data_IF_600971018510
#
_entry.id   IF_600971018510
#
_cell.length_a   1.000
_cell.length_b   1.000
_cell.length_c   1.000
_cell.angle_alpha   90.00
_cell.angle_beta   90.00
_cell.angle_gamma   90.00
#
_symmetry.space_group_name_H-M   'P 1'
#
loop_
_entity.id
_entity.type
_entity.pdbx_description
1 polymer ?
#
# COMPACT_ATOMS: atom_id res chain seq x y z
N UNK A 1 4.64 14.66 1.85
CA UNK A 1 4.15 15.29 1.47
C UNK A 1 2.48 14.29 1.21
N UNK A 2 1.82 14.98 0.62
CA UNK A 2 0.00 14.39 0.91
C UNK A 2 -0.02 13.75 -0.95
N UNK A 3 -0.74 12.84 -0.75
CA UNK A 3 -1.03 11.67 -2.21
C UNK A 3 -2.53 11.30 -1.67
N UNK A 4 -3.21 11.61 -2.94
CA UNK A 4 -4.45 10.88 -2.69
C UNK A 4 -4.56 9.42 -3.07
N UNK A 5 -4.71 8.36 -1.93
CA UNK A 5 -5.04 7.15 -1.85
C UNK A 5 -6.24 6.44 -2.24
N UNK A 6 -5.78 5.87 -3.47
CA UNK A 6 -7.15 4.90 -4.04
C UNK A 6 -6.82 3.40 -3.69
N UNK A 7 -7.88 3.01 -2.81
CA UNK A 7 -8.19 1.53 -2.76
C UNK A 7 -9.54 1.15 -2.58
N UNK A 8 -9.72 -0.51 -2.61
CA UNK A 8 -10.49 -1.03 -2.65
C UNK A 8 -11.33 -1.24 -1.89
N UNK A 9 -12.49 -1.72 -1.53
CA UNK A 9 -13.31 -1.93 -0.10
C UNK A 9 -12.95 -3.24 0.04
N UNK A 10 -12.18 -3.98 -0.15
CA UNK A 10 -11.43 -5.22 0.61
C UNK A 10 -10.10 -4.28 1.59
N UNK A 11 -9.48 -3.34 1.13
CA UNK A 11 -8.66 -2.76 1.86
C UNK A 11 -9.25 -2.05 2.80
N UNK A 12 -10.40 -1.26 2.78
CA UNK A 12 -10.91 -0.55 3.68
C UNK A 12 -11.08 -1.63 5.24
N UNK A 13 -11.87 -2.44 4.65
CA UNK A 13 -12.00 -3.46 5.33
C UNK A 13 -10.99 -4.30 6.69
N UNK A 14 -9.74 -4.23 5.65
CA UNK A 14 -8.09 -4.55 6.26
C UNK A 14 -8.03 -3.20 7.18
N UNK A 15 -8.22 -2.32 6.78
CA UNK A 15 -7.75 -1.18 7.46
C UNK A 15 -8.48 -1.02 8.48
N UNK A 16 -10.31 -1.19 8.46
CA UNK A 16 -11.25 -0.86 9.89
C UNK A 16 -10.23 -2.00 10.64
N UNK A 17 -10.19 -3.33 10.78
CA UNK A 17 -9.77 -4.29 11.42
C UNK A 17 -8.20 -4.13 11.74
N UNK A 18 -7.39 -3.81 11.23
CA UNK A 18 -5.88 -3.41 11.52
C UNK A 18 -6.10 -1.72 12.65
N UNK A 19 -6.91 -1.25 12.12
CA UNK A 19 -7.17 -0.19 13.69
C UNK A 19 -7.57 -0.78 14.91
N UNK A 20 -8.75 -1.35 14.75
CA UNK A 20 -9.47 -1.88 15.32
C UNK A 20 -8.32 -2.84 16.69
N UNK A 21 -7.58 -3.37 15.96
CA UNK A 21 -6.11 -4.16 16.62
C UNK A 21 -4.97 -3.30 17.00
N UNK A 22 -5.02 -2.41 16.52
CA UNK A 22 -3.96 -1.24 17.21
C UNK A 22 -4.34 0.01 17.75
N UNK A 23 -5.72 0.12 18.02
CA UNK A 23 -6.72 1.06 18.44
C UNK A 23 -5.75 2.56 18.00
N UNK A 24 -5.87 2.46 16.58
CA UNK A 24 -5.74 3.82 15.87
C UNK A 24 -7.18 4.30 15.24
N UNK A 25 -7.28 5.29 15.16
CA UNK A 25 -8.94 5.77 14.94
C UNK A 25 -9.30 6.00 13.45
N UNK A 26 -7.57 6.48 13.07
CA UNK A 26 -7.05 7.42 11.71
C UNK A 26 -6.74 6.18 10.60
N UNK A 27 -7.45 6.54 9.51
CA UNK A 27 -6.90 5.52 8.13
C UNK A 27 -4.97 6.05 7.77
N UNK A 28 -5.23 7.34 7.56
CA UNK A 28 -3.70 7.82 7.58
C UNK A 28 -3.23 7.30 8.19
N UNK A 29 -3.35 7.56 9.49
CA UNK A 29 -2.14 6.92 10.16
C UNK A 29 -1.99 5.49 10.54
N UNK A 30 -2.83 4.74 10.56
CA UNK A 30 -2.57 3.19 10.17
C UNK A 30 -1.68 3.01 9.00
N UNK A 31 -2.08 3.11 7.56
CA UNK A 31 -1.55 2.68 6.61
C UNK A 31 -0.30 3.86 6.46
N UNK A 32 -0.06 5.15 7.09
CA UNK A 32 1.81 5.45 6.75
C UNK A 32 2.55 4.30 7.56
N UNK A 33 1.45 3.91 9.22
CA UNK A 33 2.96 3.29 9.73
C UNK A 33 3.17 1.89 9.10
N UNK A 34 1.77 1.72 8.51
CA UNK A 34 2.22 -0.20 8.11
C UNK A 34 3.84 0.20 6.52
N UNK A 35 2.99 1.07 5.62
CA UNK A 35 3.72 1.68 4.79
C UNK A 35 5.42 1.48 5.10
N UNK A 36 5.68 2.44 6.12
CA UNK A 36 7.01 2.71 6.70
C UNK A 36 7.61 1.10 7.41
N UNK A 37 6.55 1.09 8.33
CA UNK A 37 7.62 -0.78 8.59
C UNK A 37 7.50 -1.93 7.39
N UNK A 38 6.83 -1.62 6.51
CA UNK A 38 7.05 -2.24 5.10
C UNK A 38 8.09 -1.91 4.10
N UNK A 39 8.55 -0.81 4.24
CA UNK A 39 9.70 -0.07 3.96
C UNK A 39 10.73 -0.76 4.52
N UNK A 40 10.83 -0.81 5.58
CA UNK A 40 11.89 -1.10 6.47
C UNK A 40 12.62 -2.84 6.61
N UNK A 41 11.26 -3.38 6.16
CA UNK A 41 11.88 -4.70 6.16
C UNK A 41 12.52 -4.95 4.85
N UNK A 42 13.03 -4.00 4.17
CA UNK A 42 14.15 -4.09 2.84
C UNK A 42 14.11 -5.21 2.16
N UNK A 43 12.82 -6.51 1.93
CA UNK A 43 12.52 -7.42 1.08
C UNK A 43 11.58 -7.22 0.25
N UNK A 44 11.62 -6.69 -0.51
CA UNK A 44 10.69 -6.19 -1.71
C UNK A 44 9.94 -7.17 -2.43
N UNK A 45 10.80 -7.85 -2.53
CA UNK A 45 10.26 -9.41 -3.58
C UNK A 45 9.41 -10.11 -2.35
N UNK A 46 9.67 -10.07 -1.07
CA UNK A 46 8.55 -10.74 -0.52
C UNK A 46 7.25 -10.19 -0.06
N UNK A 47 7.30 -8.59 -0.47
CA UNK A 47 5.96 -8.47 -0.15
C UNK A 47 5.52 -7.77 -2.02
N UNK A 48 6.12 -7.72 -2.74
CA UNK A 48 5.58 -6.99 -3.76
C UNK A 48 5.94 -8.13 -4.97
N UNK A 49 6.71 -9.09 -5.02
CA UNK A 49 6.94 -10.40 -6.18
C UNK A 49 5.87 -11.55 -6.14
N UNK A 50 5.11 -11.72 -5.69
CA UNK A 50 4.12 -12.67 -5.66
C UNK A 50 3.43 -12.24 -7.17
N UNK A 51 3.18 -13.36 -7.82
CA UNK A 51 2.31 -13.52 -9.34
C UNK A 51 1.26 -12.90 -8.41
N UNK A 52 0.21 -13.07 -7.72
CA UNK A 52 -0.92 -12.27 -7.41
C UNK A 52 -0.55 -10.55 -7.49
N UNK A 53 0.55 -10.45 -7.24
CA UNK A 53 0.36 -8.66 -6.88
C UNK A 53 0.55 -7.78 -8.24
N UNK A 54 1.51 -9.23 -9.02
CA UNK A 54 1.31 -8.61 -10.88
C UNK A 54 0.14 -8.41 -11.59
N UNK A 55 -1.04 -7.87 -10.74
CA UNK A 55 -2.29 -7.78 -11.64
C UNK A 55 -1.92 -7.51 -13.19
N UNK A 56 -2.69 -7.96 -14.31
CA UNK A 56 -2.30 -7.69 -15.45
C UNK A 56 -3.51 -7.23 -15.61
N UNK A 57 -4.41 -6.42 -15.57
CA UNK A 57 -5.58 -5.69 -15.91
C UNK A 57 -6.40 -4.49 -14.97
N UNK A 58 -6.77 -3.39 -15.36
CA UNK A 58 -8.07 -3.01 -15.11
C UNK A 58 -8.60 -2.58 -13.29
N UNK A 59 -7.63 -2.43 -12.33
CA UNK A 59 -7.69 -1.70 -11.10
C UNK A 59 -7.97 -0.45 -10.95
N UNK A 60 -8.27 0.20 -11.84
CA UNK A 60 -8.03 1.47 -12.11
C UNK A 60 -8.96 2.19 -11.19
N UNK A 61 -9.19 3.24 -10.89
CA UNK A 61 -9.99 4.03 -9.99
C UNK A 61 -10.89 3.41 -9.06
N UNK A 62 -10.11 2.78 -7.88
CA UNK A 62 -10.87 2.26 -7.05
C UNK A 62 -11.22 3.44 -6.28
N UNK A 63 -12.56 3.35 -5.82
CA UNK A 63 -13.10 4.35 -4.97
C UNK A 63 -13.26 2.96 -3.23
N UNK A 64 -12.82 3.57 -2.60
CA UNK A 64 -12.66 5.09 -1.65
C UNK A 64 -11.20 5.48 -1.94
N UNK A 65 -11.34 6.80 -1.68
CA UNK A 65 -10.29 7.90 -2.16
C UNK A 65 -10.06 8.43 -0.02
N UNK A 66 -8.81 8.47 0.40
CA UNK A 66 -8.52 9.65 1.06
C UNK A 66 -7.26 10.03 1.09
N UNK A 67 -6.37 11.27 1.53
CA UNK A 67 -5.64 11.58 1.42
C UNK A 67 -4.40 11.33 2.70
N UNK A 68 -3.48 10.75 2.34
CA UNK A 68 -2.38 10.17 3.50
C UNK A 68 -0.92 11.34 3.40
N UNK A 69 -0.51 11.69 4.44
CA UNK A 69 1.05 12.05 4.50
C UNK A 69 2.43 10.77 4.80
N UNK A 70 3.09 10.98 3.04
CA UNK A 70 4.16 10.10 3.08
C UNK A 70 5.59 11.07 3.19
N UNK A 71 6.43 10.69 3.53
CA UNK A 71 7.75 11.13 3.11
C UNK A 71 8.35 11.23 2.04
N UNK A 72 8.82 12.05 2.06
CA UNK A 72 9.84 12.15 0.18
C UNK A 72 10.47 10.61 -0.27
N UNK A 73 11.18 10.50 1.26
CA UNK A 73 12.15 9.25 0.77
C UNK A 73 11.37 7.98 0.20
N UNK A 74 10.07 7.87 1.30
CA UNK A 74 9.28 6.58 1.20
C UNK A 74 8.53 6.69 0.34
N UNK A 75 7.80 7.56 -0.48
CA UNK A 75 7.28 8.23 -1.66
C UNK A 75 8.52 7.61 -2.72
N UNK A 76 9.76 7.97 -3.13
CA UNK A 76 10.44 7.59 -4.30
C UNK A 76 11.02 6.01 -3.74
N UNK A 77 10.78 5.50 -2.31
CA UNK A 77 11.01 3.94 -3.02
C UNK A 77 9.73 3.38 -3.07
N UNK A 78 8.83 3.51 -3.25
CA UNK A 78 7.30 2.81 -3.42
C UNK A 78 7.35 3.41 -4.86
N UNK A 79 7.91 4.40 -5.37
CA UNK A 79 8.04 4.79 -6.55
C UNK A 79 8.91 3.76 -7.56
N UNK A 80 10.35 3.42 -6.81
CA UNK A 80 11.13 2.37 -7.24
C UNK A 80 10.65 1.00 -7.69
N UNK A 81 9.82 0.49 -6.43
CA UNK A 81 9.24 -0.62 -6.05
C UNK A 81 7.97 -0.85 -7.56
N UNK A 82 7.05 0.12 -7.65
CA UNK A 82 6.50 0.39 -9.04
C UNK A 82 7.31 0.16 -10.55
N UNK A 83 8.36 0.98 -10.41
CA UNK A 83 9.02 0.55 -11.98
C UNK A 83 9.54 -0.35 -11.80
N UNK A 84 10.34 -1.74 -10.72
CA UNK A 84 11.00 -2.58 -10.72
C UNK A 84 9.99 -3.66 -10.83
N UNK A 85 8.65 -3.73 -10.51
CA UNK A 85 7.86 -4.60 -10.88
C UNK A 85 6.69 -4.83 -11.80
N UNK A 86 6.43 -5.96 -12.53
CA UNK A 86 5.82 -5.85 -13.72
C UNK A 86 4.29 -5.45 -13.57
N UNK A 87 3.82 -4.25 -12.89
CA UNK A 87 2.46 -4.18 -12.69
C UNK A 87 1.89 -3.44 -14.37
N UNK A 88 0.49 -3.27 -14.07
CA UNK A 88 0.07 -2.71 -15.03
C UNK A 88 0.69 -1.20 -15.24
N UNK A 89 0.65 -0.39 -16.52
CA UNK A 89 0.83 0.70 -16.56
C UNK A 89 -0.72 1.95 -15.94
N UNK A 90 -0.46 3.30 -15.11
CA UNK A 90 -1.36 3.78 -14.43
C UNK A 90 -1.46 5.05 -14.66
N UNK A 91 -2.61 5.96 -14.99
CA UNK A 91 -2.50 6.88 -15.95
C UNK A 91 -1.49 8.18 -14.86
N UNK A 92 -1.29 8.00 -13.82
CA UNK A 92 -0.67 9.46 -12.79
C UNK A 92 -0.38 8.54 -11.95
N UNK A 93 0.90 9.22 -11.25
CA UNK A 93 2.25 9.21 -10.26
C UNK A 93 0.98 8.42 -8.81
N UNK A 94 0.10 9.35 -8.11
CA UNK A 94 -1.00 8.96 -7.57
C UNK A 94 -1.07 7.36 -7.39
N UNK A 95 -1.70 6.81 -8.75
CA UNK A 95 -2.15 5.71 -8.72
C UNK A 95 -1.31 4.52 -8.80
N UNK A 96 -0.28 4.65 -9.10
CA UNK A 96 1.19 3.78 -9.33
C UNK A 96 1.62 3.92 -7.41
N UNK A 97 1.87 4.63 -6.62
CA UNK A 97 1.87 4.86 -5.31
C UNK A 97 0.83 3.85 -4.62
N UNK A 98 -0.95 4.33 -5.32
CA UNK A 98 -1.52 3.78 -4.39
C UNK A 98 -1.71 1.96 -4.97
N UNK A 99 -1.36 1.72 -6.06
CA UNK A 99 -1.23 0.41 -6.45
C UNK A 99 0.23 -0.09 -5.60
N UNK A 100 0.83 -0.07 -5.08
CA UNK A 100 2.03 -0.35 -4.07
C UNK A 100 2.07 -0.36 -2.56
N UNK A 101 1.09 0.59 -2.56
CA UNK A 101 0.72 0.58 -0.96
C UNK A 101 -0.72 -0.50 -0.85
N UNK A 102 -1.78 -0.77 -1.93
CA UNK A 102 -2.56 -1.89 -1.88
C UNK A 102 -2.14 -3.01 -1.66
N UNK A 103 -0.50 -3.02 -2.76
CA UNK A 103 0.21 -4.34 -2.30
C UNK A 103 0.68 -4.73 -0.49
N UNK A 104 1.01 -3.57 0.06
CA UNK A 104 1.42 -3.45 1.51
C UNK A 104 0.44 -4.22 1.81
N UNK A 105 -0.86 -3.54 1.95
CA UNK A 105 -2.36 -3.75 2.59
C UNK A 105 -2.51 -5.33 2.32
N UNK A 106 -2.48 -5.62 1.42
CA UNK A 106 -2.59 -6.98 0.77
C UNK A 106 -1.33 -8.10 1.91
N UNK A 107 -0.30 -7.44 1.35
CA UNK A 107 0.49 -8.20 2.73
C UNK A 107 0.80 -8.34 4.28
N UNK A 108 0.28 -6.88 5.07
CA UNK A 108 -0.49 -6.92 6.42
C UNK A 108 -1.58 -8.24 6.77
N UNK A 109 -2.45 -8.22 5.46
CA UNK A 109 -3.71 -9.27 5.73
C UNK A 109 -3.00 -10.61 5.34
N UNK A 110 -2.17 -10.87 4.18
CA UNK A 110 -1.80 -12.47 4.35
C UNK A 110 -0.81 -12.90 5.25
N UNK A 111 0.21 -12.00 5.38
CA UNK A 111 1.26 -12.30 6.51
C UNK A 111 1.25 -11.32 8.05
N UNK A 112 0.31 -11.58 8.21
CA UNK A 112 0.18 -10.44 10.12
C UNK A 112 1.21 -10.62 11.01
N UNK A 113 2.03 -11.23 11.15
CA UNK A 113 3.60 -11.34 11.97
C UNK A 113 4.66 -10.82 11.24
N UNK A 114 4.34 -10.90 10.08
CA UNK A 114 5.99 -10.50 9.39
C UNK A 114 6.32 -9.32 9.37
N UNK A 115 5.42 -8.34 9.72
CA UNK A 115 5.90 -6.71 10.34
C UNK A 115 4.62 -6.53 10.74
N UNK A 116 5.21 -5.72 12.51
CA UNK A 116 4.53 -5.07 13.44
C UNK A 116 4.78 -3.37 12.96
N UNK A 117 4.00 -2.60 13.86
CA UNK A 117 3.91 -0.89 14.18
C UNK A 117 3.66 -0.85 15.51
#
# INVERSE_FOLDING_TARGET
MKIKLSLKDTHLDIIDDLKKKYSVSSNEEIVSRFVKSALQLQNDDFIFGSERENCKGGCFSSEPQFEIEIDEDDFNKLKKVYEKYDFSEYENEEEEISKTIRCIINFVEDEPNSISI
#
